data_IF_103223899813
#
_entry.id   IF_103223899813
#
_cell.length_a   1.000
_cell.length_b   1.000
_cell.length_c   1.000
_cell.angle_alpha   90.00
_cell.angle_beta   90.00
_cell.angle_gamma   90.00
#
_symmetry.space_group_name_H-M   'P 1'
#
loop_
_entity.id
_entity.type
_entity.pdbx_description
1 polymer ?
#
# COMPACT_ATOMS: atom_id res chain seq x y z
N UNK A 1 3.85 -14.52 3.81
CA UNK A 1 4.53 -15.69 4.10
C UNK A 1 3.72 -16.47 4.69
N UNK A 2 2.40 -16.93 4.39
CA UNK A 2 1.79 -17.85 5.11
C UNK A 2 1.23 -18.74 3.79
N UNK A 3 0.97 -18.08 2.95
CA UNK A 3 0.05 -18.66 1.80
C UNK A 3 0.51 -20.32 1.07
N UNK A 4 1.57 -19.76 0.99
CA UNK A 4 2.54 -21.39 0.29
C UNK A 4 2.70 -22.40 1.42
N UNK A 5 2.97 -21.90 2.74
CA UNK A 5 3.28 -23.09 3.77
C UNK A 5 1.78 -23.66 3.48
N UNK A 6 0.45 -23.01 3.09
CA UNK A 6 -0.59 -23.41 3.51
C UNK A 6 -1.54 -24.38 2.36
N UNK A 7 -0.45 -23.92 1.24
CA UNK A 7 -0.97 -24.63 0.13
C UNK A 7 -0.28 -25.73 0.03
N UNK A 8 1.43 -25.72 0.14
CA UNK A 8 2.05 -27.04 0.12
C UNK A 8 3.06 -26.98 2.01
N UNK A 9 2.28 -28.18 2.15
CA UNK A 9 2.84 -28.10 3.78
C UNK A 9 4.25 -28.76 3.76
N UNK A 10 3.76 -29.89 3.14
CA UNK A 10 5.42 -30.70 2.58
C UNK A 10 6.36 -30.41 2.31
N UNK A 11 6.17 -29.93 1.21
CA UNK A 11 7.13 -29.29 0.71
C UNK A 11 7.80 -28.35 1.45
N UNK A 12 7.09 -27.06 1.42
CA UNK A 12 7.86 -25.83 2.63
C UNK A 12 8.53 -26.30 4.02
N UNK A 13 8.14 -27.83 4.36
CA UNK A 13 8.62 -28.33 5.24
C UNK A 13 10.81 -28.87 5.41
N UNK A 14 10.74 -28.89 3.67
CA UNK A 14 11.87 -29.21 3.51
C UNK A 14 12.50 -28.37 2.90
N UNK A 15 12.07 -26.61 2.79
CA UNK A 15 13.04 -25.72 2.06
C UNK A 15 14.03 -24.95 3.52
N UNK A 16 15.24 -25.01 2.74
CA UNK A 16 16.26 -24.50 3.52
C UNK A 16 15.54 -23.08 4.59
N UNK A 17 15.61 -22.30 3.18
CA UNK A 17 15.30 -20.70 3.73
C UNK A 17 13.94 -20.42 3.75
N UNK A 18 12.78 -20.63 4.81
CA UNK A 18 11.44 -19.96 5.35
C UNK A 18 11.58 -18.51 4.51
N UNK A 19 12.46 -18.00 4.87
CA UNK A 19 12.12 -16.35 4.80
C UNK A 19 12.73 -15.69 3.47
N UNK A 20 12.82 -16.56 2.27
CA UNK A 20 13.05 -16.46 0.53
C UNK A 20 12.34 -15.87 0.54
N UNK A 21 12.49 -14.40 -0.67
CA UNK A 21 11.91 -14.04 -1.76
C UNK A 21 11.54 -14.63 -2.81
N UNK A 22 10.55 -14.71 -3.64
CA UNK A 22 9.59 -15.48 -4.38
C UNK A 22 10.90 -15.02 -5.84
N UNK A 23 11.66 -14.07 -6.17
CA UNK A 23 12.66 -13.69 -6.98
C UNK A 23 13.75 -14.42 -6.70
N UNK A 24 14.39 -14.47 -5.40
CA UNK A 24 15.49 -14.98 -5.18
C UNK A 24 15.22 -16.73 -5.17
N UNK A 25 13.93 -16.81 -4.76
CA UNK A 25 13.85 -18.53 -5.19
C UNK A 25 13.95 -19.01 -6.32
N UNK A 26 13.26 -18.15 -7.50
CA UNK A 26 13.49 -18.18 -9.21
C UNK A 26 14.20 -18.45 -9.46
N UNK A 27 15.33 -17.84 -8.68
CA UNK A 27 16.87 -17.46 -9.58
C UNK A 27 17.69 -18.72 -9.14
N UNK A 28 17.42 -19.39 -7.86
CA UNK A 28 18.07 -20.60 -7.45
C UNK A 28 18.26 -21.34 -7.86
N UNK A 29 19.16 -22.31 -8.09
CA UNK A 29 18.27 -23.97 -7.92
C UNK A 29 17.63 -24.81 -7.11
N UNK A 30 17.26 -25.80 -7.67
CA UNK A 30 16.51 -26.06 -6.61
C UNK A 30 17.29 -26.96 -5.15
N UNK A 31 18.25 -27.79 -5.20
CA UNK A 31 19.23 -27.76 -4.76
C UNK A 31 19.39 -27.20 -3.53
N UNK A 32 19.76 -26.09 -3.82
CA UNK A 32 20.00 -24.71 -2.91
C UNK A 32 18.55 -24.11 -2.22
N UNK A 33 17.01 -24.71 -2.81
CA UNK A 33 16.15 -23.79 -2.03
C UNK A 33 15.85 -24.99 -1.14
N UNK A 34 16.08 -26.52 -0.99
CA UNK A 34 15.68 -27.55 -0.77
C UNK A 34 16.77 -28.68 0.08
N UNK A 35 15.91 -28.96 0.93
CA UNK A 35 16.52 -30.27 1.52
C UNK A 35 16.64 -31.56 0.89
N UNK A 36 17.65 -32.04 0.61
CA UNK A 36 17.23 -33.00 -0.13
C UNK A 36 17.94 -35.16 0.07
N UNK A 37 17.29 -35.65 -0.18
CA UNK A 37 16.30 -36.04 -0.90
C UNK A 37 15.03 -35.38 -0.55
N UNK A 38 14.01 -35.37 -1.51
CA UNK A 38 12.93 -35.08 -1.01
C UNK A 38 11.62 -36.14 -1.39
N UNK A 39 10.87 -35.81 0.08
CA UNK A 39 9.52 -37.50 -0.06
C UNK A 39 8.41 -37.46 -1.68
N UNK A 40 8.21 -38.41 -1.71
CA UNK A 40 7.41 -38.25 -3.18
C UNK A 40 6.07 -37.43 -3.21
N UNK A 41 5.48 -37.08 -1.41
CA UNK A 41 4.50 -36.05 -1.94
C UNK A 41 5.22 -34.35 -1.93
N UNK A 42 6.31 -34.44 -1.88
CA UNK A 42 6.96 -32.69 -1.69
C UNK A 42 7.48 -32.95 -3.29
N UNK A 43 7.91 -33.87 -3.69
CA UNK A 43 8.06 -33.45 -5.22
C UNK A 43 7.26 -33.66 -6.12
N UNK A 44 5.57 -33.96 -5.77
CA UNK A 44 4.50 -33.69 -6.44
C UNK A 44 4.19 -32.41 -6.19
N UNK A 45 3.75 -31.70 -5.38
CA UNK A 45 4.00 -30.02 -5.23
C UNK A 45 4.70 -29.45 -5.77
N UNK A 46 5.89 -29.87 -5.37
CA UNK A 46 7.37 -28.99 -6.42
C UNK A 46 6.84 -28.76 -7.81
N UNK A 47 5.85 -30.12 -8.51
CA UNK A 47 5.89 -30.08 -9.80
C UNK A 47 4.34 -29.13 -10.28
N UNK A 48 3.68 -29.38 -9.26
CA UNK A 48 2.19 -28.64 -9.25
C UNK A 48 2.71 -26.41 -9.24
N UNK A 49 3.76 -26.73 -8.22
CA UNK A 49 3.84 -25.23 -7.89
C UNK A 49 4.84 -24.79 -9.25
N UNK A 50 5.29 -25.44 -9.35
CA UNK A 50 6.21 -25.03 -11.03
C UNK A 50 5.37 -24.51 -12.25
N UNK A 51 4.25 -25.69 -12.38
CA UNK A 51 2.95 -25.38 -13.49
C UNK A 51 2.21 -24.18 -13.23
N UNK A 52 1.68 -23.49 -11.72
CA UNK A 52 1.76 -22.60 -11.22
C UNK A 52 2.31 -21.76 -12.04
N UNK A 53 3.52 -21.42 -11.42
CA UNK A 53 4.48 -20.77 -12.39
C UNK A 53 4.52 -20.41 -13.29
N UNK A 54 5.04 -21.02 -14.55
CA UNK A 54 4.54 -21.07 -15.55
C UNK A 54 3.46 -20.30 -16.05
N UNK A 55 2.46 -20.96 -16.00
CA UNK A 55 0.83 -20.13 -15.83
C UNK A 55 0.88 -18.49 -15.48
N UNK A 56 1.38 -18.25 -14.34
CA UNK A 56 1.22 -16.76 -14.58
C UNK A 56 2.13 -16.12 -15.48
N UNK A 57 3.60 -16.65 -15.64
CA UNK A 57 4.46 -16.14 -16.32
C UNK A 57 4.29 -16.24 -17.87
N UNK A 58 3.17 -17.33 -18.46
CA UNK A 58 3.01 -17.12 -19.71
C UNK A 58 1.79 -16.00 -20.02
N UNK A 59 1.45 -15.16 -18.76
CA UNK A 59 0.20 -14.46 -19.14
C UNK A 59 0.96 -12.98 -19.50
N UNK A 60 2.14 -13.03 -19.24
CA UNK A 60 3.09 -11.46 -19.05
C UNK A 60 3.97 -11.00 -19.90
N UNK A 61 3.07 -11.23 -21.27
CA UNK A 61 3.98 -10.62 -22.69
C UNK A 61 3.13 -9.26 -22.86
N UNK A 62 2.24 -8.39 -21.90
CA UNK A 62 1.59 -7.67 -21.67
C UNK A 62 2.28 -5.96 -21.43
N UNK A 63 2.45 -5.28 -21.43
CA UNK A 63 2.91 -4.00 -21.03
C UNK A 63 2.84 -3.91 -19.66
N UNK A 64 3.03 -3.97 -18.19
CA UNK A 64 2.11 -3.79 -17.15
C UNK A 64 1.37 -2.35 -17.21
N UNK A 65 0.18 -2.30 -17.21
CA UNK A 65 -1.01 -1.57 -17.24
C UNK A 65 -1.89 -1.58 -16.04
N UNK A 66 -1.63 -0.25 -15.09
CA UNK A 66 -2.10 -0.17 -14.07
C UNK A 66 -3.86 0.43 -14.70
N UNK A 67 -4.63 -0.46 -14.92
CA UNK A 67 -5.90 -0.10 -14.86
C UNK A 67 -6.80 -0.46 -13.70
N UNK A 68 -7.55 1.27 -13.50
CA UNK A 68 -8.46 0.91 -12.34
C UNK A 68 -9.86 0.34 -12.00
N UNK A 69 -9.98 -0.44 -11.26
CA UNK A 69 -10.97 -0.97 -10.99
C UNK A 69 -12.43 -1.11 -10.92
N UNK A 70 -12.41 0.53 -11.15
CA UNK A 70 -14.13 1.51 -11.65
C UNK A 70 -14.37 1.89 -12.84
N UNK A 71 -13.61 2.14 -13.79
CA UNK A 71 -13.42 2.39 -14.98
C UNK A 71 -12.13 2.71 -15.25
N UNK A 72 -12.10 3.85 -16.48
CA UNK A 72 -11.15 4.89 -17.11
C UNK A 72 -10.35 6.03 -16.45
N UNK A 73 -11.33 6.53 -15.86
CA UNK A 73 -10.61 7.84 -15.46
C UNK A 73 -10.72 7.68 -13.47
N UNK A 74 -9.27 8.53 -13.24
CA UNK A 74 -9.21 8.98 -11.51
C UNK A 74 -10.67 9.14 -10.65
N UNK A 75 -10.92 8.69 -9.88
CA UNK A 75 -11.34 9.21 -8.87
C UNK A 75 -10.76 8.99 -7.12
N UNK A 76 -10.80 10.27 -6.43
CA UNK A 76 -10.42 9.89 -5.32
C UNK A 76 -11.31 9.10 -4.67
N UNK A 77 -12.72 9.74 -4.86
CA UNK A 77 -13.18 9.23 -3.86
C UNK A 77 -13.28 7.36 -3.68
N UNK A 78 -13.24 7.10 -5.27
CA UNK A 78 -13.09 5.57 -5.59
C UNK A 78 -12.01 4.93 -5.22
N UNK A 79 -10.99 5.87 -5.39
CA UNK A 79 -9.59 5.36 -4.76
C UNK A 79 -9.82 5.01 -3.78
N UNK A 80 -10.00 6.02 -2.41
CA UNK A 80 -10.03 6.35 -1.60
C UNK A 80 -11.10 5.33 -1.18
N UNK A 81 -12.73 5.18 -1.19
CA UNK A 81 -13.42 3.92 -1.19
C UNK A 81 -12.50 2.49 -1.13
N UNK A 82 -11.98 2.07 -2.33
CA UNK A 82 -11.01 0.84 -2.54
C UNK A 82 -10.15 0.56 -1.85
N UNK A 83 -9.87 1.49 -1.20
CA UNK A 83 -8.19 1.15 -0.12
C UNK A 83 -9.06 1.35 1.33
N UNK A 84 -9.97 2.03 1.84
CA UNK A 84 -10.84 2.32 2.89
C UNK A 84 -11.04 0.75 2.86
N UNK A 85 -11.87 -0.38 2.20
CA UNK A 85 -12.14 -1.82 2.03
C UNK A 85 -13.60 -1.25 2.60
N UNK A 86 -13.80 -2.81 3.43
CA UNK A 86 -15.18 -2.76 4.29
C UNK A 86 -14.26 -2.12 5.98
N UNK A 87 -14.41 -1.27 5.66
CA UNK A 87 -14.15 -0.44 7.00
C UNK A 87 -15.56 -0.10 7.65
N UNK A 88 -16.33 -1.35 8.59
CA UNK A 88 -17.30 -0.66 9.37
C UNK A 88 -16.80 0.69 10.26
N UNK A 89 -17.25 1.78 9.64
CA UNK A 89 -17.00 3.05 10.63
C UNK A 89 -17.38 3.00 11.61
N UNK A 90 -16.66 2.64 12.73
CA UNK A 90 -16.85 2.16 14.06
C UNK A 90 -17.53 3.26 14.82
N UNK A 91 -18.51 3.30 14.92
CA UNK A 91 -19.36 4.65 15.43
C UNK A 91 -19.18 5.51 16.31
N UNK A 92 -18.12 5.19 17.45
CA UNK A 92 -17.45 5.70 18.58
C UNK A 92 -16.74 6.87 17.63
N UNK A 93 -16.24 6.93 16.83
CA UNK A 93 -15.23 7.96 15.98
C UNK A 93 -16.17 9.32 15.33
N UNK A 94 -17.21 8.78 15.51
CA UNK A 94 -18.48 10.42 14.84
C UNK A 94 -18.48 10.93 15.32
N UNK A 95 -18.32 11.38 16.65
CA UNK A 95 -18.34 12.11 17.38
C UNK A 95 -17.12 13.17 17.75
N UNK A 96 -15.78 12.76 17.36
CA UNK A 96 -14.93 13.25 16.66
C UNK A 96 -14.85 13.95 16.01
N UNK A 97 -15.25 13.43 14.63
CA UNK A 97 -15.32 14.47 13.36
C UNK A 97 -16.27 15.61 13.55
N UNK A 98 -17.13 15.28 13.97
CA UNK A 98 -18.02 16.44 14.83
C UNK A 98 -17.55 17.72 15.31
N UNK A 99 -16.33 16.94 16.21
CA UNK A 99 -16.00 18.31 17.22
C UNK A 99 -14.56 18.97 16.21
N UNK A 100 -14.25 18.26 15.08
CA UNK A 100 -12.96 18.64 13.85
C UNK A 100 -13.07 20.34 14.04
N UNK A 101 -14.62 20.46 13.77
CA UNK A 101 -14.61 22.15 12.91
C UNK A 101 -15.41 23.31 14.27
N UNK A 102 -14.25 22.97 14.94
CA UNK A 102 -14.00 24.24 16.11
C UNK A 102 -12.64 25.04 16.36
N UNK A 103 -11.30 24.76 15.41
CA UNK A 103 -10.49 25.55 15.44
C UNK A 103 -10.73 26.83 14.83
N UNK A 104 -11.33 27.59 15.11
CA UNK A 104 -11.88 29.39 14.68
C UNK A 104 -10.58 30.04 15.46
N UNK A 105 -9.81 29.90 15.75
CA UNK A 105 -8.70 30.35 16.52
C UNK A 105 -7.43 30.64 15.60
N UNK A 106 -7.85 32.00 15.23
CA UNK A 106 -6.52 33.13 14.56
C UNK A 106 -5.52 32.85 15.38
N UNK A 107 -4.08 32.02 15.36
CA UNK A 107 -3.22 32.00 16.22
C UNK A 107 -2.64 32.40 15.19
N UNK A 108 -1.95 33.62 15.20
CA UNK A 108 -1.31 34.88 14.54
C UNK A 108 0.47 34.10 15.23
N UNK A 109 1.09 33.41 14.52
CA UNK A 109 2.54 33.79 15.24
C UNK A 109 3.10 34.67 14.41
N UNK A 110 3.29 36.00 15.40
CA UNK A 110 4.19 37.10 14.84
C UNK A 110 5.69 36.36 15.64
N UNK A 111 6.12 35.69 14.60
CA UNK A 111 7.96 35.66 14.61
C UNK A 111 8.56 36.81 14.21
N UNK A 112 8.59 37.86 15.06
CA UNK A 112 9.29 39.11 14.77
C UNK A 112 10.80 38.42 15.28
N UNK A 113 11.79 38.70 13.91
CA UNK A 113 13.22 38.63 14.57
C UNK A 113 13.64 40.12 15.05
N UNK A 114 13.83 39.76 15.83
CA UNK A 114 14.70 40.94 16.41
C UNK A 114 15.91 42.33 15.70
N UNK A 115 15.34 42.85 15.30
CA UNK A 115 15.85 43.80 14.58
C UNK A 115 15.20 45.06 13.90
N UNK A 116 14.69 46.23 14.22
CA UNK A 116 14.02 47.90 13.97
C UNK A 116 13.16 47.70 13.34
N UNK A 117 12.16 48.24 14.52
CA UNK A 117 10.98 49.54 13.96
C UNK A 117 11.10 50.40 12.84
N UNK A 118 10.19 49.77 11.51
CA UNK A 118 8.97 50.75 10.60
C UNK A 118 7.92 50.79 11.18
N UNK A 119 7.40 51.04 12.43
CA UNK A 119 5.49 50.98 12.31
C UNK A 119 5.37 51.74 10.83
N UNK A 120 4.63 51.21 10.03
CA UNK A 120 4.28 52.07 8.78
C UNK A 120 2.50 51.39 9.17
N UNK A 121 1.75 52.16 9.72
CA UNK A 121 -0.47 51.86 9.31
C UNK A 121 -0.39 51.22 8.74
N UNK A 122 -1.23 49.91 8.97
CA UNK A 122 -2.05 48.97 7.55
C UNK A 122 -2.82 50.18 7.14
N UNK A 123 -2.59 50.23 5.93
CA UNK A 123 -3.38 50.88 4.77
C UNK A 123 -4.47 49.51 4.80
N UNK A 124 -6.12 50.38 4.63
CA UNK A 124 -7.59 49.69 4.71
C UNK A 124 -7.73 48.21 4.25
N UNK A 125 -8.34 47.33 4.51
CA UNK A 125 -8.99 46.01 3.62
C UNK A 125 -8.60 46.48 2.05
N UNK A 126 -7.87 45.47 2.00
CA UNK A 126 -8.24 44.53 0.47
C UNK A 126 -8.79 42.91 0.74
N UNK A 127 -10.03 42.81 0.44
CA UNK A 127 -10.96 41.82 0.49
C UNK A 127 -10.15 40.69 -0.64
N UNK A 128 -9.63 40.07 0.34
CA UNK A 128 -8.74 38.78 -1.07
C UNK A 128 -10.26 37.95 -1.23
N UNK A 129 -10.46 37.84 -2.31
CA UNK A 129 -11.62 37.13 -2.63
C UNK A 129 -10.67 35.73 -2.83
N UNK A 130 -11.19 35.20 -2.24
CA UNK A 130 -11.26 33.06 -2.08
C UNK A 130 -12.36 32.92 -3.52
N UNK A 131 -11.29 32.97 -5.24
CA UNK A 131 -12.42 31.96 -6.21
C UNK A 131 -11.34 30.86 -5.80
N UNK A 132 -12.23 30.02 -5.70
CA UNK A 132 -11.96 28.50 -5.44
C UNK A 132 -12.69 28.38 -7.14
N UNK A 133 -11.65 27.72 -7.84
CA UNK A 133 -11.68 26.82 -9.39
C UNK A 133 -10.72 25.81 -9.12
#
# INVERSE_FOLDING_TARGET
MGLLKLEFPQLFSFAKDTKNSVATFLSRDIENNFLLPLSTEASMQLTELAGRILNIHGISHGTDGWTYQWGSTFSCKQAYSAIQGIMTKQVQFTWLWKNSCRGKHKFFFFLAPPGETQYKEPAEEKAFHFAIL
#
